data_IF_100856949659
#
_entry.id   IF_100856949659
#
_cell.length_a   1.000
_cell.length_b   1.000
_cell.length_c   1.000
_cell.angle_alpha   90.00
_cell.angle_beta   90.00
_cell.angle_gamma   90.00
#
_symmetry.space_group_name_H-M   'P 1'
#
loop_
_entity.id
_entity.type
_entity.pdbx_description
1 polymer ?
#
# COMPACT_ATOMS: atom_id res chain seq x y z
N UNK A 1 26.35 -42.88 -12.08
CA UNK A 1 25.23 -42.10 -12.15
C UNK A 1 24.46 -41.05 -11.24
N UNK A 2 24.91 -40.51 -10.70
CA UNK A 2 24.74 -38.65 -9.77
C UNK A 2 24.44 -37.81 -10.38
N UNK A 3 24.87 -37.69 -11.67
CA UNK A 3 24.69 -36.55 -12.55
C UNK A 3 23.65 -35.99 -12.61
N UNK A 4 22.65 -36.58 -13.14
CA UNK A 4 21.76 -36.25 -13.70
C UNK A 4 20.47 -35.41 -12.61
N UNK A 5 20.79 -36.40 -11.02
CA UNK A 5 19.95 -35.92 -10.14
C UNK A 5 20.22 -34.88 -9.65
N UNK A 6 21.81 -34.57 -9.28
CA UNK A 6 22.45 -33.67 -8.73
C UNK A 6 21.86 -32.13 -9.87
N UNK A 7 22.20 -32.52 -10.51
CA UNK A 7 22.07 -31.12 -11.64
C UNK A 7 20.33 -31.18 -11.47
N UNK A 8 19.65 -31.56 -11.44
CA UNK A 8 17.86 -31.51 -11.13
C UNK A 8 17.98 -30.54 -9.72
N UNK A 9 18.35 -31.23 -8.78
CA UNK A 9 18.03 -30.65 -7.33
C UNK A 9 18.68 -29.11 -7.32
N UNK A 10 20.06 -29.22 -8.19
CA UNK A 10 20.72 -27.63 -8.11
C UNK A 10 19.77 -27.00 -8.94
N UNK A 11 19.01 -27.07 -10.11
CA UNK A 11 18.28 -26.27 -10.83
C UNK A 11 17.03 -25.72 -9.98
N UNK A 12 16.16 -26.66 -9.26
CA UNK A 12 15.17 -27.10 -8.47
C UNK A 12 15.73 -25.64 -6.86
N UNK A 13 16.23 -25.75 -6.63
CA UNK A 13 17.10 -25.01 -5.67
C UNK A 13 17.09 -23.63 -5.74
N UNK A 14 18.17 -23.33 -6.91
CA UNK A 14 18.10 -22.35 -7.78
C UNK A 14 17.23 -21.74 -7.70
N UNK A 15 15.86 -22.24 -8.54
CA UNK A 15 14.58 -21.60 -8.88
C UNK A 15 13.83 -21.01 -7.81
N UNK A 16 13.68 -21.87 -6.63
CA UNK A 16 13.30 -21.31 -4.92
C UNK A 16 14.08 -20.51 -4.44
N UNK A 17 15.58 -19.84 -4.90
CA UNK A 17 16.04 -18.72 -4.60
C UNK A 17 15.72 -18.00 -5.35
N UNK A 18 15.99 -17.96 -6.69
CA UNK A 18 15.39 -17.10 -7.38
C UNK A 18 13.50 -16.31 -7.32
N UNK A 19 12.98 -17.34 -6.75
CA UNK A 19 11.39 -16.81 -6.50
C UNK A 19 11.48 -16.12 -5.39
N UNK A 20 11.92 -16.75 -4.49
CA UNK A 20 11.62 -15.70 -2.94
C UNK A 20 12.53 -14.78 -3.16
N UNK A 21 13.27 -14.37 -3.99
CA UNK A 21 14.32 -13.20 -4.10
C UNK A 21 12.99 -11.94 -4.97
N UNK A 22 12.58 -12.93 -5.57
CA UNK A 22 11.42 -11.91 -6.43
C UNK A 22 10.74 -11.86 -5.99
N UNK A 23 9.96 -12.09 -4.96
CA UNK A 23 8.68 -11.89 -3.84
C UNK A 23 8.94 -11.19 -3.34
N UNK A 24 10.52 -11.31 -2.86
CA UNK A 24 10.43 -10.08 -1.24
C UNK A 24 10.93 -8.78 -1.61
N UNK A 25 11.33 -8.90 -3.38
CA UNK A 25 12.69 -7.35 -3.52
C UNK A 25 12.03 -7.03 -4.52
N UNK A 26 11.67 -7.56 -5.75
CA UNK A 26 11.38 -6.82 -6.86
C UNK A 26 9.86 -6.99 -7.43
N UNK A 27 9.04 -7.79 -6.98
CA UNK A 27 7.41 -7.63 -7.07
C UNK A 27 6.67 -6.47 -6.23
N UNK A 28 7.22 -6.53 -4.90
CA UNK A 28 6.59 -5.48 -4.11
C UNK A 28 6.80 -3.76 -4.30
N UNK A 29 8.16 -3.83 -5.49
CA UNK A 29 8.50 -2.57 -5.09
C UNK A 29 8.48 -2.28 -7.02
N UNK A 30 7.84 -3.25 -7.87
CA UNK A 30 7.27 -2.94 -9.38
C UNK A 30 5.54 -2.19 -9.27
N UNK A 31 6.16 -1.19 -8.52
CA UNK A 31 4.96 -0.03 -8.86
C UNK A 31 4.27 0.66 -10.12
N UNK A 32 2.87 -0.01 -10.39
CA UNK A 32 2.73 0.75 -11.49
C UNK A 32 1.49 2.12 -11.69
N UNK A 33 1.36 2.58 -12.07
CA UNK A 33 0.59 3.81 -12.10
C UNK A 33 -0.16 3.80 -12.69
N UNK A 34 -1.47 3.42 -12.56
CA UNK A 34 -2.90 3.02 -13.56
C UNK A 34 -3.86 3.97 -13.13
N UNK A 35 -4.46 4.69 -14.45
CA UNK A 35 -5.67 5.73 -14.69
C UNK A 35 -7.16 5.37 -14.99
N UNK A 36 -8.09 5.20 -14.25
CA UNK A 36 -9.09 4.70 -14.83
C UNK A 36 -10.08 5.54 -15.24
N UNK A 37 -10.56 5.89 -15.90
CA UNK A 37 -11.96 6.88 -16.18
C UNK A 37 -12.95 6.53 -15.82
N UNK A 38 -13.98 6.98 -15.46
CA UNK A 38 -15.39 7.10 -14.35
C UNK A 38 -16.13 8.13 -15.17
N UNK A 39 -17.22 7.19 -16.14
CA UNK A 39 -18.28 8.10 -16.78
C UNK A 39 -19.17 8.47 -15.92
N UNK A 40 -19.48 9.97 -15.40
CA UNK A 40 -20.17 10.40 -14.76
C UNK A 40 -21.67 10.54 -15.71
N UNK A 41 -22.84 10.70 -14.98
CA UNK A 41 -24.10 11.25 -15.75
C UNK A 41 -23.92 12.83 -15.77
N UNK A 42 -24.58 13.40 -16.51
CA UNK A 42 -24.74 15.01 -16.82
C UNK A 42 -25.08 15.53 -15.64
N UNK A 43 -25.65 15.23 -14.42
CA UNK A 43 -26.22 15.75 -13.66
C UNK A 43 -24.96 16.13 -12.56
N UNK A 44 -23.92 15.23 -12.83
CA UNK A 44 -22.36 15.43 -11.76
C UNK A 44 -21.64 16.20 -12.58
N UNK A 45 -21.43 16.99 -13.66
CA UNK A 45 -20.92 17.69 -14.52
C UNK A 45 -19.60 18.11 -13.47
N UNK A 46 -20.55 18.53 -12.18
CA UNK A 46 -18.95 19.37 -11.80
C UNK A 46 -18.01 18.48 -11.23
N UNK A 47 -17.83 17.49 -11.47
CA UNK A 47 -16.87 16.51 -10.84
C UNK A 47 -16.17 16.38 -12.46
N UNK A 48 -16.52 16.75 -13.08
CA UNK A 48 -15.49 16.41 -14.41
C UNK A 48 -13.97 16.78 -14.13
N UNK A 49 -13.16 15.93 -14.27
CA UNK A 49 -11.70 16.37 -14.89
C UNK A 49 -11.39 15.93 -13.15
N UNK A 50 -11.97 15.92 -11.69
CA UNK A 50 -11.72 15.36 -10.73
C UNK A 50 -10.40 14.26 -10.88
N UNK A 51 -9.31 14.37 -10.05
CA UNK A 51 -8.92 13.20 -10.09
C UNK A 51 -8.55 12.64 -8.51
N UNK A 52 -8.48 11.66 -8.53
CA UNK A 52 -8.60 10.60 -7.13
C UNK A 52 -7.09 9.86 -7.09
N UNK A 53 -6.60 9.82 -6.46
CA UNK A 53 -5.45 8.88 -6.30
C UNK A 53 -5.98 8.41 -4.91
N UNK A 54 -6.18 6.56 -5.23
CA UNK A 54 -6.50 6.04 -4.49
C UNK A 54 -5.75 4.52 -4.48
N UNK A 55 -5.51 4.73 -3.05
CA UNK A 55 -4.32 3.64 -2.45
C UNK A 55 -5.08 2.27 -1.59
N UNK A 56 -5.59 1.44 -1.32
CA UNK A 56 -5.67 -0.06 -0.80
C UNK A 56 -4.55 -0.76 -0.61
N UNK A 57 -5.35 -2.00 0.61
CA UNK A 57 -4.38 -3.06 1.14
C UNK A 57 -2.79 -2.99 1.50
N UNK A 58 -2.38 -1.69 1.98
CA UNK A 58 -1.15 -1.14 2.48
C UNK A 58 -0.46 -2.19 2.94
N UNK A 59 -1.67 -2.54 4.43
CA UNK A 59 -0.64 -3.56 5.14
C UNK A 59 0.76 -3.52 5.68
N UNK A 60 0.94 -1.69 6.12
CA UNK A 60 1.94 -1.12 6.95
C UNK A 60 2.74 -1.69 8.18
N UNK A 61 3.68 -2.58 8.21
CA UNK A 61 3.94 -3.09 9.51
C UNK A 61 5.35 -2.68 9.66
N UNK A 62 6.09 -3.10 10.78
CA UNK A 62 7.37 -2.24 11.29
C UNK A 62 8.86 -3.26 10.17
N UNK A 63 8.31 -4.41 9.76
CA UNK A 63 9.18 -4.74 8.43
C UNK A 63 8.66 -3.57 7.05
N UNK A 64 10.24 -2.77 6.53
CA UNK A 64 9.86 -1.61 5.57
C UNK A 64 9.52 -3.06 4.53
N UNK A 65 8.89 -2.57 3.46
CA UNK A 65 8.79 -3.34 2.22
C UNK A 65 8.77 -2.68 1.06
N UNK A 66 7.78 -1.92 0.83
CA UNK A 66 7.70 -1.09 -0.38
C UNK A 66 7.20 0.57 -0.46
N UNK A 67 7.28 1.19 0.91
CA UNK A 67 6.80 2.00 1.37
C UNK A 67 7.79 3.65 0.55
N UNK A 68 8.63 3.15 1.07
CA UNK A 68 9.32 4.13 0.24
C UNK A 68 9.16 4.36 -1.54
N UNK A 69 8.75 3.60 -2.32
CA UNK A 69 8.53 3.05 -3.50
C UNK A 69 7.07 3.52 -3.90
N UNK A 70 6.09 3.10 -2.79
CA UNK A 70 4.69 3.82 -2.96
C UNK A 70 4.76 5.20 -3.13
N UNK A 71 5.39 5.79 -1.37
CA UNK A 71 5.53 7.41 -1.46
C UNK A 71 6.13 8.35 -3.04
N UNK A 72 7.06 7.59 -3.17
CA UNK A 72 7.20 7.80 -4.52
C UNK A 72 6.40 7.71 -5.92
N UNK A 73 5.83 6.76 -5.77
CA UNK A 73 4.77 6.81 -6.75
C UNK A 73 3.62 7.94 -6.80
N UNK A 74 3.12 7.51 -5.31
CA UNK A 74 2.13 9.14 -4.90
C UNK A 74 2.33 10.19 -5.08
N UNK A 75 3.73 10.51 -4.76
CA UNK A 75 4.12 12.26 -4.99
C UNK A 75 4.54 12.83 -6.49
N UNK A 76 4.25 11.49 -7.13
CA UNK A 76 4.31 11.89 -8.87
C UNK A 76 2.87 12.22 -8.95
N UNK A 77 1.58 11.98 -8.35
CA UNK A 77 0.72 11.85 -8.85
C UNK A 77 -0.07 13.61 -8.39
N UNK A 78 -0.66 14.21 -9.41
CA UNK A 78 -1.61 15.30 -9.08
C UNK A 78 -2.64 14.87 -8.82
N UNK A 79 -2.92 14.52 -7.64
CA UNK A 79 -4.75 14.45 -7.65
C UNK A 79 -5.39 15.34 -6.93
N UNK A 80 -6.55 15.48 -7.12
CA UNK A 80 -7.57 16.82 -5.74
C UNK A 80 -8.11 15.97 -4.47
N UNK A 81 -7.70 14.69 -4.58
CA UNK A 81 -8.16 14.09 -3.22
C UNK A 81 -7.19 12.48 -3.43
N UNK A 82 -6.63 12.47 -1.86
CA UNK A 82 -5.93 11.20 -1.87
C UNK A 82 -6.90 10.36 -1.10
N UNK A 83 -6.95 9.32 -1.76
CA UNK A 83 -7.83 7.97 -0.87
C UNK A 83 -6.99 6.65 -0.50
N UNK A 84 -6.99 6.57 0.71
CA UNK A 84 -6.78 5.29 1.66
C UNK A 84 -7.49 4.18 1.70
N UNK A 85 -7.90 3.23 1.39
CA UNK A 85 -8.87 2.49 2.20
C UNK A 85 -8.61 0.99 2.47
N UNK A 86 -9.41 0.15 3.51
CA UNK A 86 -8.67 -0.99 3.56
C UNK A 86 -7.37 -1.48 3.92
N UNK A 87 -7.21 -2.34 4.61
CA UNK A 87 -6.18 -2.77 5.78
C UNK A 87 -5.13 -2.36 5.49
N UNK A 88 -4.96 -1.08 6.00
CA UNK A 88 -4.41 -0.19 6.03
C UNK A 88 -2.95 -0.37 6.95
N UNK A 89 -2.97 -1.36 7.93
CA UNK A 89 -2.35 -1.96 9.25
C UNK A 89 -1.63 -3.45 9.03
N UNK A 90 -0.32 -3.86 9.58
CA UNK A 90 -0.36 -5.13 9.17
C UNK A 90 0.18 -5.65 10.80
N UNK A 91 -1.35 -5.56 11.19
CA UNK A 91 -1.09 -6.15 12.48
C UNK A 91 -1.25 -5.11 13.69
N UNK A 92 -0.87 -5.31 15.12
CA UNK A 92 -0.88 -4.05 16.44
C UNK A 92 0.41 -3.32 16.08
N UNK A 93 1.66 -3.37 15.99
CA UNK A 93 2.44 -2.89 15.75
C UNK A 93 2.08 -1.89 14.74
N UNK A 94 1.69 -2.28 13.52
CA UNK A 94 1.08 -1.40 12.17
C UNK A 94 0.84 -0.23 11.97
N UNK A 95 0.18 -0.06 13.66
CA UNK A 95 -0.77 1.84 13.64
C UNK A 95 0.80 2.48 13.83
N UNK A 96 1.90 2.63 14.18
CA UNK A 96 2.67 3.59 14.82
C UNK A 96 3.41 4.11 13.46
N UNK A 97 3.34 2.53 12.93
CA UNK A 97 4.39 2.60 11.52
C UNK A 97 3.76 3.71 10.35
N UNK A 98 2.58 3.00 10.13
CA UNK A 98 1.97 4.04 9.38
C UNK A 98 1.40 5.46 9.85
N UNK A 99 0.87 5.87 10.83
CA UNK A 99 0.76 7.19 11.14
C UNK A 99 2.05 7.80 10.89
N UNK A 100 3.46 6.89 11.57
CA UNK A 100 5.08 7.54 11.44
C UNK A 100 5.04 7.95 9.45
N UNK A 101 4.92 6.77 8.59
CA UNK A 101 4.70 6.94 7.14
C UNK A 101 3.74 7.94 6.99
N UNK A 102 2.70 8.53 7.26
CA UNK A 102 1.31 9.20 6.72
C UNK A 102 1.94 10.26 6.94
N UNK A 103 2.65 10.83 8.05
CA UNK A 103 3.46 11.97 8.38
C UNK A 103 4.94 12.38 7.86
N UNK A 104 5.17 11.17 7.20
CA UNK A 104 6.48 11.63 6.47
C UNK A 104 6.14 11.73 4.92
N UNK A 105 4.55 11.65 4.18
CA UNK A 105 4.03 11.68 3.49
C UNK A 105 3.52 13.53 3.60
N UNK A 106 2.82 13.57 4.43
CA UNK A 106 3.07 15.04 4.98
C UNK A 106 1.62 15.51 4.38
N UNK A 107 2.01 16.36 3.54
CA UNK A 107 1.42 17.72 2.65
C UNK A 107 1.23 16.73 1.46
N UNK A 108 1.90 16.21 1.00
CA UNK A 108 1.57 15.35 -0.27
C UNK A 108 0.38 14.75 -0.76
N UNK A 109 -0.30 14.40 0.49
CA UNK A 109 -1.13 13.09 0.45
C UNK A 109 -2.99 14.26 0.67
N UNK A 110 -2.76 15.40 0.69
CA UNK A 110 -4.05 15.98 1.40
C UNK A 110 -4.06 16.75 -0.02
N UNK A 111 -5.73 17.03 0.21
CA UNK A 111 -6.75 16.94 0.98
C UNK A 111 -6.81 15.02 1.33
N UNK A 112 -6.51 14.16 2.11
CA UNK A 112 -7.09 12.63 2.49
C UNK A 112 -8.17 12.35 3.08
N UNK A 113 -9.10 11.35 2.65
CA UNK A 113 -9.93 10.20 3.37
C UNK A 113 -9.14 8.81 3.76
N UNK A 114 -9.98 8.37 4.73
CA UNK A 114 -8.79 6.97 4.96
C UNK A 114 -10.97 6.51 5.61
N UNK A 115 -10.70 5.26 5.09
CA UNK A 115 -11.74 4.46 5.40
C UNK A 115 -10.75 3.04 6.03
N UNK A 116 -11.52 2.32 6.87
CA UNK A 116 -10.70 1.14 7.29
C UNK A 116 -11.12 -0.25 6.83
N UNK A 117 -10.41 -1.26 6.79
CA UNK A 117 -10.44 -2.54 7.14
C UNK A 117 -10.79 -3.27 7.86
N UNK A 118 -10.86 -4.49 7.46
CA UNK A 118 -10.99 -5.60 8.28
C UNK A 118 -9.52 -5.97 9.28
N UNK A 119 -8.71 -5.59 8.93
CA UNK A 119 -7.04 -5.49 9.67
C UNK A 119 -7.30 -4.70 10.76
N UNK A 120 -7.78 -3.60 10.82
CA UNK A 120 -8.13 -2.46 11.79
C UNK A 120 -9.49 -3.07 12.84
N UNK A 121 -10.46 -3.97 12.28
CA UNK A 121 -11.10 -4.59 13.63
C UNK A 121 -11.02 -5.80 14.12
N UNK A 122 -9.49 -6.04 14.02
CA UNK A 122 -8.90 -7.33 14.58
C UNK A 122 -8.96 -6.87 15.91
N UNK A 123 -9.19 -8.18 16.63
CA UNK A 123 -9.23 -7.97 18.10
C UNK A 123 -8.38 -7.68 19.01
N UNK A 124 -7.32 -7.57 18.26
CA UNK A 124 -5.85 -7.28 18.91
C UNK A 124 -5.23 -6.03 18.53
N UNK A 125 -6.48 -4.76 17.73
CA UNK A 125 -5.92 -4.12 17.39
C UNK A 125 -6.74 -3.23 18.28
N UNK A 126 -6.04 -1.84 18.83
CA UNK A 126 -6.78 -0.77 19.10
C UNK A 126 -7.18 0.50 17.89
N UNK A 127 -8.29 0.09 17.37
CA UNK A 127 -9.13 0.83 16.46
C UNK A 127 -9.24 1.94 16.78
N UNK A 128 -9.57 2.70 18.31
CA UNK A 128 -9.63 4.07 18.63
C UNK A 128 -8.77 4.56 18.34
N UNK A 129 -7.47 4.27 18.78
CA UNK A 129 -7.08 4.63 18.93
C UNK A 129 -6.03 5.36 17.54
N UNK A 130 -6.27 4.31 16.58
CA UNK A 130 -5.96 4.73 15.28
C UNK A 130 -7.00 5.55 14.91
N UNK A 131 -8.11 6.10 15.06
CA UNK A 131 -9.09 6.79 14.63
C UNK A 131 -8.89 7.86 15.40
N UNK A 132 -8.35 8.10 16.49
CA UNK A 132 -8.36 9.19 17.01
C UNK A 132 -6.92 9.82 16.94
N UNK A 133 -5.65 8.96 16.59
CA UNK A 133 -4.60 9.61 15.79
C UNK A 133 -4.77 10.11 14.23
N UNK A 134 -5.63 9.61 13.92
CA UNK A 134 -6.20 10.12 12.12
C UNK A 134 -6.65 11.14 12.47
N UNK A 135 -7.96 11.77 13.45
CA UNK A 135 -8.73 12.65 13.09
C UNK A 135 -7.85 13.83 13.50
N UNK A 136 -6.64 13.34 14.63
CA UNK A 136 -5.72 14.95 15.25
C UNK A 136 -5.05 15.07 13.47
N UNK A 137 -4.66 14.93 12.53
CA UNK A 137 -4.06 15.07 11.64
C UNK A 137 -5.07 15.80 10.64
N UNK A 138 -6.39 15.97 10.67
CA UNK A 138 -6.61 16.45 9.83
C UNK A 138 -7.51 15.62 8.48
#
# INVERSE_FOLDING_TARGET
MPTLLGILLACALAAILWLRRHMLYTEPNHIAITYHEIPLPEEHSELDGVVICHLTDLHICEEERNQAAVSQAVRSVKADLYAFTGDLIGGTQGIEHFLSWLDAMGASVRPAVLVLGNAEHKKDVDTQKLLDALHSRG
#
